data_IF_956985007832
#
_entry.id   IF_956985007832
#
_cell.length_a   1.000
_cell.length_b   1.000
_cell.length_c   1.000
_cell.angle_alpha   90.00
_cell.angle_beta   90.00
_cell.angle_gamma   90.00
#
_symmetry.space_group_name_H-M   'P 1'
#
loop_
_entity.id
_entity.type
_entity.pdbx_description
1 polymer ?
#
# COMPACT_ATOMS: atom_id res chain seq x y z
N UNK A 1 -1.57 -15.55 5.40
CA UNK A 1 -1.12 -14.49 4.42
C UNK A 1 -0.66 -13.65 5.32
N UNK A 2 0.41 -13.09 4.79
CA UNK A 2 0.84 -12.03 5.09
C UNK A 2 0.67 -10.45 4.25
N UNK A 3 0.25 -9.19 5.01
CA UNK A 3 0.15 -7.68 4.04
C UNK A 3 1.63 -7.48 4.46
N UNK A 4 2.00 -6.49 2.91
CA UNK A 4 3.31 -6.22 3.25
C UNK A 4 3.00 -4.54 2.40
N UNK A 5 3.61 -3.47 2.40
CA UNK A 5 3.86 -2.10 2.07
C UNK A 5 5.31 -2.02 1.13
N UNK A 6 5.00 -1.74 -0.07
CA UNK A 6 5.60 -1.49 -1.23
C UNK A 6 5.28 0.46 -0.69
N UNK A 7 6.61 0.72 -1.66
CA UNK A 7 6.64 2.42 -1.36
C UNK A 7 7.06 2.76 -3.29
N UNK A 8 6.45 3.77 -3.63
CA UNK A 8 6.66 4.37 -4.99
C UNK A 8 7.83 5.47 -4.86
N UNK A 9 8.77 5.60 -5.69
CA UNK A 9 9.37 7.08 -5.88
C UNK A 9 8.49 7.92 -6.10
N UNK A 10 9.21 9.04 -4.81
CA UNK A 10 8.19 10.27 -5.54
C UNK A 10 8.39 10.78 -6.91
N UNK A 11 8.99 10.43 -7.61
CA UNK A 11 9.01 10.86 -9.16
C UNK A 11 7.68 9.84 -9.88
N UNK A 12 7.73 8.81 -9.17
CA UNK A 12 6.95 7.39 -9.88
C UNK A 12 5.17 7.67 -9.38
N UNK A 13 5.26 8.36 -7.93
CA UNK A 13 3.75 8.77 -7.70
C UNK A 13 3.44 10.03 -8.68
N UNK A 14 4.14 10.81 -8.50
CA UNK A 14 3.72 12.01 -9.55
C UNK A 14 3.13 11.55 -10.65
N UNK A 15 3.52 10.18 -11.23
CA UNK A 15 3.29 9.81 -12.74
C UNK A 15 2.06 8.48 -12.52
N UNK A 16 2.40 7.98 -11.42
CA UNK A 16 0.83 7.11 -11.06
C UNK A 16 -0.59 7.71 -11.03
N UNK A 17 -0.60 9.05 -10.15
CA UNK A 17 -1.28 10.05 -10.03
C UNK A 17 -2.52 10.37 -11.31
N UNK A 18 -1.10 10.75 -12.17
CA UNK A 18 -1.60 11.56 -13.66
C UNK A 18 -2.37 10.52 -14.58
N UNK A 19 -1.79 8.92 -14.47
CA UNK A 19 -2.42 7.99 -14.94
C UNK A 19 -4.24 7.80 -14.72
N UNK A 20 -4.67 8.06 -15.78
CA UNK A 20 -6.23 7.57 -15.96
C UNK A 20 -6.58 5.90 -15.13
N UNK A 21 -7.86 5.87 -14.78
CA UNK A 21 -7.94 4.75 -14.46
C UNK A 21 -7.66 2.88 -14.82
N UNK A 22 -7.67 3.22 -16.31
CA UNK A 22 -7.70 2.21 -17.12
C UNK A 22 -5.95 1.97 -17.29
N UNK A 23 -5.05 3.16 -16.83
CA UNK A 23 -3.57 2.82 -16.89
C UNK A 23 -2.97 2.57 -15.67
N UNK A 24 -4.15 3.34 -14.65
CA UNK A 24 -3.81 2.10 -12.93
C UNK A 24 -3.98 0.95 -12.98
N UNK A 25 -5.08 0.43 -12.99
CA UNK A 25 -5.75 -1.05 -13.55
C UNK A 25 -4.38 -2.18 -14.30
N UNK A 26 -3.80 -1.25 -15.54
CA UNK A 26 -2.63 -1.97 -16.43
C UNK A 26 -1.42 -1.82 -15.42
N UNK A 27 -1.18 -0.89 -14.31
CA UNK A 27 0.09 -0.39 -14.15
C UNK A 27 0.05 -1.42 -12.57
N UNK A 28 -1.24 -1.77 -12.09
CA UNK A 28 -1.15 -2.63 -10.42
C UNK A 28 -1.37 -4.30 -11.58
N UNK A 29 -1.52 -4.74 -12.23
CA UNK A 29 -1.32 -5.60 -12.97
C UNK A 29 -0.35 -6.33 -13.82
N UNK A 30 0.72 -5.39 -14.32
CA UNK A 30 1.94 -6.00 -14.51
C UNK A 30 2.74 -6.00 -13.18
N UNK A 31 2.45 -4.98 -11.88
CA UNK A 31 3.21 -4.85 -11.06
C UNK A 31 3.23 -6.07 -10.01
N UNK A 32 1.90 -6.73 -10.19
CA UNK A 32 1.40 -8.53 -9.64
C UNK A 32 2.05 -9.49 -10.60
N UNK A 33 2.05 -9.26 -12.02
CA UNK A 33 2.15 -10.45 -12.64
C UNK A 33 4.15 -10.59 -12.74
N UNK A 34 4.89 -8.90 -12.57
CA UNK A 34 5.85 -9.19 -12.59
C UNK A 34 6.38 -9.59 -11.01
N UNK A 35 6.04 -9.09 -10.11
CA UNK A 35 6.34 -10.20 -8.65
C UNK A 35 6.35 -11.04 -8.59
N UNK A 36 5.05 -11.84 -9.03
CA UNK A 36 4.47 -13.76 -9.40
C UNK A 36 5.97 -14.13 -10.26
N UNK A 37 6.43 -13.60 -11.46
CA UNK A 37 7.52 -14.28 -12.58
C UNK A 37 8.60 -13.81 -11.53
N UNK A 38 9.03 -12.98 -10.86
CA UNK A 38 10.01 -12.72 -9.98
C UNK A 38 10.34 -13.96 -9.06
N UNK A 39 9.64 -14.23 -8.02
CA UNK A 39 9.44 -14.75 -7.47
C UNK A 39 9.07 -16.25 -7.68
N UNK A 40 8.35 -16.39 -8.73
CA UNK A 40 8.00 -18.09 -9.42
C UNK A 40 7.10 -18.51 -8.77
N UNK A 41 5.95 -17.80 -8.64
CA UNK A 41 4.64 -18.01 -8.00
C UNK A 41 3.48 -17.63 -9.35
N UNK A 42 2.28 -18.62 -8.39
CA UNK A 42 0.86 -18.17 -9.23
C UNK A 42 0.71 -16.67 -8.89
N UNK A 43 -0.18 -15.81 -10.02
CA UNK A 43 -0.43 -14.26 -9.59
C UNK A 43 -1.28 -14.71 -8.65
N UNK A 44 -2.44 -15.95 -8.62
CA UNK A 44 -2.84 -15.74 -7.45
C UNK A 44 -2.56 -15.73 -5.73
N UNK A 45 -0.98 -16.17 -5.94
CA UNK A 45 -0.23 -16.22 -4.32
C UNK A 45 -0.08 -14.64 -4.04
N UNK A 46 -0.25 -13.56 -5.25
CA UNK A 46 -0.40 -12.12 -4.50
C UNK A 46 -1.50 -11.22 -5.32
N UNK A 47 -2.33 -10.26 -4.44
CA UNK A 47 -3.24 -9.51 -4.38
C UNK A 47 -2.68 -8.52 -3.99
N UNK A 48 -3.41 -7.55 -4.50
CA UNK A 48 -2.79 -6.00 -4.51
C UNK A 48 -4.57 -5.11 -4.11
N UNK A 49 -4.23 -4.65 -3.18
CA UNK A 49 -6.06 -3.34 -3.00
C UNK A 49 -5.57 -2.24 -3.72
N UNK A 50 -6.58 -1.98 -4.40
CA UNK A 50 -6.69 -1.02 -5.72
C UNK A 50 -6.54 0.68 -5.43
N UNK A 51 -7.06 1.08 -3.74
CA UNK A 51 -6.54 1.54 -3.06
C UNK A 51 -5.17 1.96 -2.37
N UNK A 52 -5.03 2.97 -2.18
CA UNK A 52 -3.78 3.16 -2.09
C UNK A 52 -3.37 4.25 -0.60
N UNK A 53 -2.26 4.56 -0.50
CA UNK A 53 -1.92 5.58 1.08
C UNK A 53 -0.54 6.47 0.84
N UNK A 54 -0.55 7.43 1.52
CA UNK A 54 0.22 8.49 1.08
C UNK A 54 1.15 8.07 2.27
N UNK A 55 2.86 8.27 2.18
CA UNK A 55 3.54 7.78 3.21
C UNK A 55 3.56 9.24 3.85
N UNK A 56 3.49 9.69 4.96
CA UNK A 56 3.51 10.98 5.57
C UNK A 56 4.58 11.17 6.07
N UNK A 57 5.22 10.24 6.62
CA UNK A 57 6.73 10.31 7.08
C UNK A 57 7.96 10.65 6.24
N UNK A 58 7.78 10.51 5.02
CA UNK A 58 8.70 11.36 3.78
C UNK A 58 8.30 12.34 3.05
N UNK A 59 9.39 13.28 2.70
CA UNK A 59 9.25 14.23 2.49
C UNK A 59 8.78 14.43 0.98
N UNK A 60 7.74 15.61 0.76
CA UNK A 60 6.89 16.05 0.11
C UNK A 60 7.50 15.98 -1.42
N UNK A 61 6.61 15.43 -2.73
CA UNK A 61 5.09 14.83 -2.50
C UNK A 61 5.66 13.39 -2.07
N UNK A 62 4.30 13.29 -0.93
CA UNK A 62 4.50 12.35 0.15
C UNK A 62 4.10 10.78 -1.09
N UNK A 63 4.90 9.83 -0.91
CA UNK A 63 5.18 9.13 -1.95
C UNK A 63 4.37 7.80 -1.68
N UNK A 64 3.54 7.40 -2.73
CA UNK A 64 2.54 6.25 -2.23
C UNK A 64 2.98 4.63 -2.30
N UNK A 65 1.89 4.55 -0.96
CA UNK A 65 2.12 3.03 -0.51
C UNK A 65 1.20 2.35 -0.81
N UNK A 66 1.10 0.94 -1.76
CA UNK A 66 0.33 -0.70 -1.90
C UNK A 66 0.51 -1.04 -1.46
N UNK A 67 -0.41 -1.50 -0.58
CA UNK A 67 -0.60 -3.29 -0.01
C UNK A 67 -0.87 -4.19 -0.95
N UNK A 68 -0.14 -5.12 -0.52
CA UNK A 68 0.29 -6.35 -1.11
C UNK A 68 -0.17 -7.43 -0.26
N UNK A 69 -1.25 -8.45 -0.39
CA UNK A 69 -0.62 -9.61 0.39
C UNK A 69 -0.72 -10.43 -0.21
N UNK A 70 0.21 -10.98 0.56
CA UNK A 70 0.93 -12.84 -0.24
C UNK A 70 -0.05 -13.93 0.62
N UNK A 71 -0.82 -14.74 -0.62
CA UNK A 71 -1.38 -15.93 0.26
C UNK A 71 -1.12 -16.65 0.18
N UNK A 72 -1.73 -17.61 1.87
CA UNK A 72 -0.65 -18.62 1.95
C UNK A 72 -1.06 -19.56 0.79
N UNK A 73 0.39 -20.33 0.92
CA UNK A 73 0.24 -21.68 -0.01
C UNK A 73 -0.71 -22.54 0.71
N UNK A 74 -1.25 -23.27 -0.81
CA UNK A 74 -2.71 -24.25 -0.77
C UNK A 74 -2.21 -25.54 -0.52
N UNK A 75 -0.69 -25.74 -1.09
CA UNK A 75 -0.46 -27.05 -1.16
C UNK A 75 0.93 -27.04 -0.41
N UNK A 76 1.59 -28.24 -0.17
CA UNK A 76 2.72 -28.37 0.41
C UNK A 76 4.30 -28.07 -0.49
N UNK A 77 4.07 -28.58 -1.85
CA UNK A 77 4.91 -28.03 -2.45
C UNK A 77 5.34 -26.55 -3.08
N UNK A 78 4.37 -26.00 -2.75
CA UNK A 78 4.20 -24.36 -2.89
C UNK A 78 5.17 -24.23 -2.04
N UNK A 79 5.98 -22.50 -1.93
CA UNK A 79 6.47 -21.98 -1.27
C UNK A 79 5.80 -20.78 0.07
N UNK A 80 6.44 -21.11 1.28
CA UNK A 80 5.87 -20.40 2.38
C UNK A 80 5.79 -18.93 1.80
N UNK A 81 4.93 -17.98 2.32
CA UNK A 81 4.64 -16.82 2.46
C UNK A 81 5.74 -15.89 2.97
N UNK A 82 6.73 -16.90 4.06
CA UNK A 82 7.60 -16.26 4.55
C UNK A 82 8.63 -16.23 3.34
N UNK A 83 9.46 -17.10 2.85
CA UNK A 83 9.56 -16.97 1.87
C UNK A 83 9.69 -16.61 0.70
N UNK A 84 8.06 -16.32 0.07
CA UNK A 84 7.92 -15.14 -0.60
C UNK A 84 8.03 -13.92 0.10
N UNK A 85 7.76 -13.34 1.15
CA UNK A 85 8.41 -12.18 1.61
C UNK A 85 9.85 -12.10 1.65
N UNK A 86 10.69 -12.74 2.18
CA UNK A 86 12.03 -12.79 1.71
C UNK A 86 12.53 -12.59 0.45
N UNK A 87 12.15 -13.43 -0.21
CA UNK A 87 12.19 -12.85 -2.08
C UNK A 87 12.23 -11.91 -2.46
N UNK A 88 10.66 -11.34 -2.24
CA UNK A 88 9.98 -10.07 -2.89
C UNK A 88 11.30 -8.63 -2.21
N UNK A 89 11.20 -9.14 -0.91
CA UNK A 89 12.48 -7.76 -0.13
C UNK A 89 13.96 -8.08 -0.41
N UNK A 90 14.25 -8.83 -0.82
CA UNK A 90 15.49 -8.91 -1.59
C UNK A 90 15.27 -8.56 -3.09
N UNK A 91 14.38 -8.86 -3.87
CA UNK A 91 14.15 -8.22 -5.43
C UNK A 91 13.90 -6.73 -5.45
N UNK A 92 13.22 -6.45 -4.74
CA UNK A 92 12.81 -4.80 -4.37
C UNK A 92 14.13 -3.98 -3.80
N UNK A 93 14.55 -4.64 -2.65
CA UNK A 93 16.08 -4.03 -2.29
C UNK A 93 17.12 -3.97 -3.25
N UNK A 94 17.07 -5.15 -4.36
CA UNK A 94 18.04 -4.88 -5.41
C UNK A 94 17.76 -4.75 -6.75
N UNK A 95 16.38 -3.68 -6.62
CA UNK A 95 15.66 -4.15 -8.32
C UNK A 95 16.57 -3.36 -9.24
N UNK A 96 17.87 -2.71 -8.69
CA UNK A 96 18.69 -2.16 -10.36
C UNK A 96 19.46 -3.22 -10.71
N UNK A 97 19.23 -4.62 -10.29
CA UNK A 97 19.93 -5.18 -10.84
C UNK A 97 19.07 -6.53 -11.42
N UNK A 98 18.01 -6.85 -10.24
CA UNK A 98 16.74 -7.70 -10.89
C UNK A 98 15.91 -7.52 -12.17
N UNK A 99 14.99 -8.07 -12.15
CA UNK A 99 14.28 -8.76 -13.25
C UNK A 99 13.08 -7.55 -13.47
N UNK A 100 13.01 -6.82 -11.94
CA UNK A 100 11.79 -5.74 -11.83
C UNK A 100 12.21 -4.66 -12.25
N UNK A 101 13.44 -4.30 -12.43
CA UNK A 101 13.84 -2.92 -13.45
C UNK A 101 13.51 -3.18 -14.57
N UNK A 102 12.74 -4.04 -15.08
CA UNK A 102 12.42 -3.77 -17.07
C UNK A 102 10.81 -3.92 -17.32
N UNK A 103 10.39 -3.63 -15.59
CA UNK A 103 8.86 -3.14 -15.85
C UNK A 103 8.62 -2.07 -15.25
N UNK A 104 7.34 -1.56 -15.92
CA UNK A 104 7.18 -0.13 -15.71
C UNK A 104 6.91 0.10 -14.20
N UNK A 105 5.86 -0.77 -14.00
CA UNK A 105 5.45 -0.64 -12.52
C UNK A 105 6.42 -1.19 -11.18
N UNK A 106 7.42 -1.76 -11.56
CA UNK A 106 7.74 -2.69 -10.32
C UNK A 106 9.37 -1.86 -10.61
N UNK A 107 10.09 -1.19 -12.03
CA UNK A 107 10.77 -0.22 -11.68
C UNK A 107 10.75 1.05 -10.67
N UNK A 108 9.12 1.49 -10.99
CA UNK A 108 8.78 2.56 -10.15
C UNK A 108 9.22 2.65 -8.73
N UNK A 109 9.87 1.16 -7.74
CA UNK A 109 9.41 0.81 -6.49
C UNK A 109 10.47 2.49 -6.12
N UNK A 110 10.73 2.45 -4.95
CA UNK A 110 11.66 3.19 -3.40
C UNK A 110 12.36 1.78 -3.22
N UNK A 111 13.47 1.30 -3.70
CA UNK A 111 14.54 0.66 -3.36
C UNK A 111 14.98 0.68 -2.18
N UNK A 112 15.24 1.92 -1.48
CA UNK A 112 15.91 2.20 -0.09
C UNK A 112 14.63 1.90 0.98
N UNK A 113 13.00 2.17 0.86
CA UNK A 113 12.27 1.54 1.66
C UNK A 113 12.11 0.41 1.89
N UNK A 114 11.99 -0.30 0.47
CA UNK A 114 12.11 -2.26 0.38
C UNK A 114 10.94 -2.66 0.34
N UNK A 115 10.81 -3.25 1.56
CA UNK A 115 9.25 -4.05 1.53
C UNK A 115 8.98 -4.47 2.91
N UNK A 116 7.88 -3.86 3.47
CA UNK A 116 7.94 -3.84 5.10
C UNK A 116 6.44 -4.23 5.17
N UNK A 117 6.62 -5.42 6.46
CA UNK A 117 5.58 -6.26 6.54
C UNK A 117 4.51 -5.45 7.91
N UNK A 118 3.28 -5.46 7.20
CA UNK A 118 2.24 -4.68 8.23
C UNK A 118 1.85 -5.57 8.64
N UNK A 119 2.26 -5.54 10.46
CA UNK A 119 1.65 -5.71 11.74
C UNK A 119 0.15 -5.05 11.84
N UNK A 120 -0.90 -6.15 11.93
CA UNK A 120 -1.82 -5.30 12.15
C UNK A 120 -1.55 -5.30 14.11
N UNK A 121 -1.46 -4.29 14.38
CA UNK A 121 -1.48 -3.88 15.69
C UNK A 121 -3.36 -3.56 16.36
N UNK A 122 -3.84 -5.18 16.32
CA UNK A 122 -5.34 -4.74 16.79
C UNK A 122 -4.90 -4.31 18.48
N UNK A 123 -5.04 -2.94 18.91
CA UNK A 123 -5.58 -2.45 19.97
C UNK A 123 -6.66 -3.20 20.46
N UNK A 124 -7.02 -3.83 21.45
CA UNK A 124 -8.50 -4.25 22.24
C UNK A 124 -8.89 -2.84 22.30
N UNK A 125 -8.35 -2.25 23.22
CA UNK A 125 -8.60 -1.32 23.64
C UNK A 125 -9.27 0.01 23.25
N UNK A 126 -8.54 0.11 21.77
CA UNK A 126 -9.10 0.79 20.72
C UNK A 126 -10.31 0.52 20.54
N UNK A 127 -10.50 -0.66 19.88
CA UNK A 127 -11.75 -1.39 19.84
C UNK A 127 -12.79 -1.42 20.63
N UNK A 128 -12.43 -1.42 21.78
CA UNK A 128 -13.40 -1.24 22.94
C UNK A 128 -13.80 -0.33 23.55
N UNK A 129 -13.24 0.82 23.23
CA UNK A 129 -13.51 2.44 23.30
C UNK A 129 -14.15 2.77 21.84
N UNK A 130 -14.01 2.06 20.88
CA UNK A 130 -14.54 2.70 19.95
C UNK A 130 -16.03 2.34 20.07
N UNK A 131 -15.73 1.25 20.20
CA UNK A 131 -17.75 0.33 20.14
C UNK A 131 -18.50 1.09 21.58
N UNK A 132 -18.22 1.95 22.43
CA UNK A 132 -18.22 2.59 23.51
C UNK A 132 -18.82 3.74 23.29
N UNK A 133 -18.05 4.34 21.92
CA UNK A 133 -18.10 5.73 21.74
C UNK A 133 -18.28 5.80 20.18
N UNK A 134 -19.25 5.39 19.80
CA UNK A 134 -20.07 5.30 18.49
C UNK A 134 -20.27 6.50 17.56
N UNK A 135 -20.60 7.28 18.33
CA UNK A 135 -20.80 8.54 17.84
C UNK A 135 -18.80 9.90 17.32
N UNK A 136 -18.21 9.44 18.08
CA UNK A 136 -16.88 10.03 17.79
C UNK A 136 -16.44 9.01 17.05
N UNK A 137 -16.56 8.12 17.10
CA UNK A 137 -15.74 7.16 16.00
C UNK A 137 -16.46 7.26 14.53
N UNK A 138 -17.81 7.38 14.13
CA UNK A 138 -18.35 7.75 13.25
C UNK A 138 -18.19 9.00 12.80
N UNK A 139 -17.65 10.15 13.47
CA UNK A 139 -16.98 11.20 13.12
C UNK A 139 -15.16 10.97 12.30
N UNK A 140 -14.24 10.27 13.37
CA UNK A 140 -13.78 9.96 12.29
C UNK A 140 -13.04 9.38 10.94
N UNK A 141 -14.45 8.51 11.67
CA UNK A 141 -14.42 7.94 9.85
C UNK A 141 -14.89 8.98 8.97
N UNK A 142 -15.93 9.62 8.77
CA UNK A 142 -16.25 10.79 8.21
C UNK A 142 -14.87 11.52 7.73
N UNK A 143 -14.26 12.12 9.22
CA UNK A 143 -13.35 12.92 8.38
C UNK A 143 -11.84 12.33 7.89
N UNK A 144 -11.63 10.81 7.80
CA UNK A 144 -10.49 9.88 7.07
C UNK A 144 -11.07 10.03 5.43
N UNK A 145 -12.29 10.14 5.09
CA UNK A 145 -12.86 10.45 3.83
C UNK A 145 -12.65 11.59 3.60
N UNK A 146 -12.27 12.46 4.38
CA UNK A 146 -12.59 14.11 3.60
C UNK A 146 -11.26 14.43 3.32
N UNK A 147 -11.84 14.76 2.25
CA UNK A 147 -9.86 16.23 1.32
C UNK A 147 -9.92 17.21 2.28
N UNK A 148 -8.49 17.55 2.44
CA UNK A 148 -7.67 18.53 3.62
C UNK A 148 -8.83 20.09 3.31
N UNK A 149 -8.77 20.39 2.11
CA UNK A 149 -9.47 21.51 1.66
C UNK A 149 -11.35 21.57 2.29
N UNK A 150 -12.20 20.37 2.47
CA UNK A 150 -13.27 20.01 3.29
C UNK A 150 -13.12 20.47 4.73
N UNK A 151 -12.31 19.80 5.49
CA UNK A 151 -11.63 19.74 6.30
C UNK A 151 -11.36 21.27 6.40
N UNK A 152 -10.66 22.03 6.24
CA UNK A 152 -10.41 23.59 6.48
C UNK A 152 -11.78 24.27 6.67
N UNK A 153 -12.55 24.02 5.17
CA UNK A 153 -14.06 24.69 5.87
C UNK A 153 -14.98 24.40 6.68
N UNK A 154 -15.02 23.01 7.26
CA UNK A 154 -15.70 22.92 8.52
C UNK A 154 -14.69 23.08 9.78
N UNK A 155 -13.73 23.31 9.41
CA UNK A 155 -12.65 23.91 10.72
C UNK A 155 -12.99 25.02 10.66
N UNK A 156 -13.40 26.09 9.66
CA UNK A 156 -13.41 27.57 9.82
C UNK A 156 -15.46 28.30 10.55
N UNK A 157 -15.52 27.23 9.72
CA UNK A 157 -17.48 27.55 10.29
C UNK A 157 -17.53 26.86 11.87
N UNK A 158 -16.79 26.65 12.17
CA UNK A 158 -16.57 25.93 13.81
C UNK A 158 -16.16 27.25 14.54
N UNK A 159 -14.86 27.41 14.26
CA UNK A 159 -14.51 28.59 14.66
C UNK A 159 -15.22 30.03 14.60
N UNK A 160 -15.54 29.90 13.73
CA UNK A 160 -16.86 31.15 13.51
C UNK A 160 -18.50 30.80 14.21
N UNK A 161 -18.88 30.16 14.62
CA UNK A 161 -19.97 29.76 15.20
C UNK A 161 -19.84 29.42 16.91
N UNK A 162 -18.76 29.95 17.51
CA UNK A 162 -18.08 29.66 19.05
C UNK A 162 -17.89 31.51 19.46
#
# INVERSE_FOLDING_TARGET
NIDVAIRLTSAATIYFERLNETAKLAFYDEMITSFANAISVNTTRLSMQKRYQNDGSAREPWPILFRVTLVAAQDSNEISTREMFASLSALVTNKSITSLMFYNSTASLDSEFGVMELKFYGNDNFHNWARQNVVASSIFIVLSYCDIEALDFVSSDISNSS
#
